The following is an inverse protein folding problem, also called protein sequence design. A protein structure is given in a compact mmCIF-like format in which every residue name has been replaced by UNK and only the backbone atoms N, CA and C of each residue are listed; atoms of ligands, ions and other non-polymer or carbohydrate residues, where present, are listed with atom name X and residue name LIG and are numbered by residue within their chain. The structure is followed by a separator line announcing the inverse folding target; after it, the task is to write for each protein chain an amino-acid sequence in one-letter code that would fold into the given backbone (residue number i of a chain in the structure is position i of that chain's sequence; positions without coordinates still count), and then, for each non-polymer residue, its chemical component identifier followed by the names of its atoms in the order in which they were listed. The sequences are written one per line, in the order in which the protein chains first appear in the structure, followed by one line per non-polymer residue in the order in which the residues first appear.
data_IF_156997203084
#
_entry.id   IF_156997203084
#
_cell.length_a   1.000
_cell.length_b   1.000
_cell.length_c   1.000
_cell.angle_alpha   90.00
_cell.angle_beta   90.00
_cell.angle_gamma   90.00
#
_symmetry.space_group_name_H-M   'P 1'
#
loop_
_entity.id
_entity.type
_entity.pdbx_description
1 polymer ?
#
# COMPACT_ATOMS: atom_id res chain seq x y z
N UNK A 1 18.66 5.64 -7.98
CA UNK A 1 18.12 4.40 -7.22
C UNK A 1 17.56 4.59 -6.21
N UNK A 2 16.81 2.66 -5.97
CA UNK A 2 15.33 3.32 -4.78
C UNK A 2 16.27 3.69 -3.40
N UNK A 3 17.57 3.36 -3.15
CA UNK A 3 18.46 3.50 -1.97
C UNK A 3 19.48 4.69 -2.65
N UNK A 4 19.78 5.53 -1.61
CA UNK A 4 21.00 6.27 -1.73
C UNK A 4 22.45 6.02 -2.14
N UNK A 5 23.47 6.58 -2.41
CA UNK A 5 24.92 5.74 -2.86
C UNK A 5 25.36 4.94 -1.84
N UNK A 6 25.44 3.83 -1.23
CA UNK A 6 26.36 3.13 -0.22
C UNK A 6 27.51 3.37 -0.27
N UNK A 7 28.49 3.79 0.94
CA UNK A 7 29.79 3.60 1.34
C UNK A 7 30.55 1.95 0.88
N UNK A 8 31.76 2.05 0.41
CA UNK A 8 32.36 0.73 0.30
C UNK A 8 33.82 0.46 0.85
N UNK A 9 33.72 -0.35 1.75
CA UNK A 9 35.12 -0.90 2.00
C UNK A 9 36.22 -0.38 1.50
N UNK A 10 37.84 -0.72 1.68
CA UNK A 10 38.86 -0.52 1.16
C UNK A 10 38.99 -1.65 0.02
N UNK A 11 38.63 -2.93 0.54
CA UNK A 11 38.62 -4.46 0.03
C UNK A 11 37.37 -3.71 -1.19
N UNK A 12 36.12 -3.10 -1.51
CA UNK A 12 35.49 -2.75 -2.73
C UNK A 12 34.00 -3.08 -2.53
N UNK A 13 34.10 -3.93 -0.97
CA UNK A 13 33.14 -4.25 -0.89
C UNK A 13 31.57 -2.91 0.30
N UNK A 14 30.42 -3.26 -0.48
CA UNK A 14 29.38 -2.33 0.15
C UNK A 14 29.49 -2.29 1.79
N UNK A 15 29.54 -1.29 2.36
CA UNK A 15 28.90 -1.09 3.70
C UNK A 15 28.07 -0.19 4.29
N UNK A 16 26.85 -1.49 4.79
CA UNK A 16 25.89 -0.67 4.88
C UNK A 16 25.20 -0.34 6.36
N UNK A 17 25.16 1.53 6.53
CA UNK A 17 24.62 1.92 7.53
C UNK A 17 23.34 1.82 8.29
N UNK A 18 23.09 2.36 9.30
CA UNK A 18 22.22 2.39 9.80
C UNK A 18 20.85 3.11 9.00
N UNK A 19 21.61 4.30 8.28
CA UNK A 19 20.76 5.02 6.95
C UNK A 19 20.26 4.34 5.98
N UNK A 20 21.13 3.43 5.90
CA UNK A 20 21.25 2.78 4.30
C UNK A 20 20.10 1.41 4.38
N UNK A 21 20.02 0.99 5.74
CA UNK A 21 19.25 0.15 6.46
C UNK A 21 17.64 0.52 6.28
N UNK A 22 17.44 1.83 7.08
CA UNK A 22 16.25 2.71 6.99
C UNK A 22 15.77 2.34 5.82
N UNK A 23 16.81 3.12 4.81
CA UNK A 23 16.03 3.26 3.26
C UNK A 23 15.54 2.18 2.42
N UNK A 24 16.57 0.70 3.02
CA UNK A 24 15.73 -0.38 2.32
C UNK A 24 14.51 -1.05 2.87
N UNK A 25 14.62 -0.24 3.99
CA UNK A 25 13.59 -1.07 5.18
C UNK A 25 11.95 -0.47 4.64
N UNK A 26 12.10 1.20 4.83
CA UNK A 26 11.14 2.08 3.92
C UNK A 26 10.54 1.72 2.23
N UNK A 27 11.84 1.57 1.79
CA UNK A 27 11.18 0.84 0.24
C UNK A 27 10.50 -0.44 0.12
N UNK A 28 11.26 -1.49 0.80
CA UNK A 28 10.59 -2.27 1.15
C UNK A 28 8.55 -2.59 1.99
N UNK A 29 8.42 -2.25 2.78
CA UNK A 29 7.32 -1.22 3.19
C UNK A 29 6.51 -0.97 2.29
N UNK A 30 6.82 0.20 1.64
CA UNK A 30 6.20 0.85 0.21
C UNK A 30 5.87 0.08 -1.11
N UNK A 31 6.63 -0.51 -1.05
CA UNK A 31 6.60 -2.02 -2.21
C UNK A 31 5.68 -3.00 -1.67
N UNK A 32 5.41 -3.25 -0.96
CA UNK A 32 4.53 -4.25 -0.12
C UNK A 32 3.28 -3.45 0.08
N UNK A 33 2.95 -2.32 -0.27
CA UNK A 33 2.08 -1.48 0.20
C UNK A 33 1.16 -1.44 -1.32
N UNK A 34 2.30 -1.54 -2.15
CA UNK A 34 1.88 -1.10 -3.53
C UNK A 34 1.91 -0.52 -4.48
N UNK A 35 3.03 0.58 -3.72
CA UNK A 35 3.58 1.81 -4.52
C UNK A 35 4.96 1.42 -5.57
N UNK A 36 4.42 1.95 -6.58
CA UNK A 36 5.64 1.67 -7.51
C UNK A 36 7.13 1.89 -7.53
N UNK A 37 7.65 1.39 -8.32
CA UNK A 37 9.65 1.41 -8.23
C UNK A 37 9.91 2.94 -8.31
N UNK A 38 9.12 3.63 -9.55
CA UNK A 38 9.02 4.94 -10.53
C UNK A 38 8.98 6.13 -8.85
N UNK A 39 7.88 5.77 -8.64
CA UNK A 39 7.48 6.88 -7.24
C UNK A 39 8.53 6.82 -6.01
N UNK A 40 9.37 5.43 -5.45
CA UNK A 40 10.50 5.15 -4.76
C UNK A 40 11.82 6.38 -5.59
N UNK A 41 11.90 5.79 -6.63
CA UNK A 41 13.38 6.49 -7.05
C UNK A 41 13.12 8.10 -7.46
N UNK A 42 11.53 8.39 -7.72
CA UNK A 42 11.73 9.88 -8.05
C UNK A 42 11.19 10.52 -6.59
N UNK A 43 10.81 10.31 -5.09
CA UNK A 43 11.04 10.32 -3.93
C UNK A 43 12.90 10.50 -3.50
N UNK A 44 12.94 9.34 -3.76
CA UNK A 44 14.75 9.51 -3.41
C UNK A 44 15.61 10.59 -4.52
N UNK A 45 15.40 10.64 -4.90
CA UNK A 45 15.72 12.16 -6.26
C UNK A 45 15.56 13.24 -5.84
N UNK A 46 14.20 13.27 -5.07
CA UNK A 46 13.98 14.64 -4.61
C UNK A 46 14.90 14.82 -3.21
N UNK A 47 14.44 13.64 -2.16
CA UNK A 47 15.09 13.95 -0.95
C UNK A 47 16.56 13.70 -1.18
N UNK A 48 17.46 13.68 -2.43
CA UNK A 48 18.89 13.69 -2.60
C UNK A 48 19.03 15.24 -2.93
N UNK A 49 17.87 16.01 -3.36
CA UNK A 49 17.92 17.64 -3.34
C UNK A 49 17.99 18.55 -2.23
N UNK A 50 17.61 17.69 -1.34
CA UNK A 50 17.37 18.75 -0.19
C UNK A 50 16.36 19.41 0.32
N UNK A 51 16.92 20.75 1.01
CA UNK A 51 15.47 21.29 1.63
C UNK A 51 14.60 21.95 0.81
N UNK A 52 14.90 22.18 -0.72
CA UNK A 52 14.04 23.09 -1.50
C UNK A 52 12.83 22.18 -1.81
N UNK A 53 12.98 21.14 -1.37
CA UNK A 53 12.43 19.74 -1.99
C UNK A 53 11.33 19.39 -1.12
N UNK A 54 11.06 19.98 -0.26
CA UNK A 54 9.87 19.43 1.06
C UNK A 54 8.66 19.58 0.24
N UNK A 55 8.59 20.30 -0.10
CA UNK A 55 6.84 20.65 -0.90
C UNK A 55 6.85 19.42 -2.24
N UNK A 56 7.55 19.60 -2.60
CA UNK A 56 7.52 18.68 -3.65
C UNK A 56 7.29 16.80 -3.03
N UNK A 57 8.37 16.91 -1.85
CA UNK A 57 8.22 15.48 -1.25
C UNK A 57 6.82 15.25 -0.56
N UNK A 58 6.47 16.21 -0.06
CA UNK A 58 5.17 16.27 0.62
C UNK A 58 3.73 15.61 -0.59
N UNK A 59 3.83 16.41 -1.52
CA UNK A 59 2.91 16.47 -2.65
C UNK A 59 3.17 14.86 -2.48
N UNK A 60 4.39 14.81 -3.41
CA UNK A 60 4.28 13.03 -3.72
C UNK A 60 3.74 12.04 -2.99
N UNK A 61 4.09 12.11 -1.84
CA UNK A 61 3.53 11.62 -0.43
C UNK A 61 2.11 11.40 -0.28
N UNK A 62 1.80 12.61 -0.22
CA UNK A 62 0.10 13.24 0.38
C UNK A 62 -0.83 11.88 -1.06
N UNK A 63 -0.42 12.09 -2.22
CA UNK A 63 -0.86 11.30 -3.63
C UNK A 63 -0.94 10.16 -3.39
N UNK A 64 0.26 9.95 -3.10
CA UNK A 64 0.04 8.15 -2.79
C UNK A 64 -0.94 7.52 -1.35
N UNK A 65 -1.16 8.34 -0.44
CA UNK A 65 -1.67 7.92 0.46
C UNK A 65 -3.00 8.37 -0.01
N UNK A 66 -3.18 9.40 -0.90
CA UNK A 66 -4.80 9.38 -1.13
C UNK A 66 -5.15 8.14 -2.34
N UNK A 67 -4.25 7.13 -2.97
CA UNK A 67 -4.45 6.21 -3.79
C UNK A 67 -4.58 4.75 -2.53
N UNK A 68 -3.50 4.80 -1.73
CA UNK A 68 -3.81 3.55 -0.98
C UNK A 68 -4.89 3.69 0.11
N UNK A 69 -5.79 4.94 0.55
CA UNK A 69 -6.63 4.68 1.17
C UNK A 69 -8.38 4.20 0.31
N UNK A 70 -8.22 5.06 -1.01
CA UNK A 70 -9.10 4.43 -2.11
C UNK A 70 -8.87 2.86 -1.83
N UNK A 71 -7.65 2.63 -2.43
CA UNK A 71 -7.65 1.21 -2.19
C UNK A 71 -8.14 0.68 -1.25
N UNK A 72 -7.48 0.64 -0.16
CA UNK A 72 -8.32 0.04 1.40
C UNK A 72 -10.19 0.17 1.41
N UNK A 73 -10.62 1.04 1.07
CA UNK A 73 -11.90 0.91 1.09
C UNK A 73 -12.87 0.41 0.27
N UNK A 74 -11.76 0.01 -0.99
CA UNK A 74 -12.46 -0.88 -2.10
C UNK A 74 -12.34 -2.66 -1.61
N UNK A 75 -11.14 -2.70 -0.48
CA UNK A 75 -10.72 -4.00 -0.01
C UNK A 75 -11.96 -4.04 0.88
N UNK A 76 -12.45 -2.66 2.08
CA UNK A 76 -12.94 -2.89 3.10
C UNK A 76 -14.64 -3.50 2.40
N UNK A 77 -15.11 -2.36 1.32
CA UNK A 77 -16.68 -3.40 0.99
C UNK A 77 -16.37 -4.86 0.31
N UNK A 78 -15.20 -4.71 -0.50
CA UNK A 78 -15.19 -6.68 -0.48
C UNK A 78 -15.14 -7.23 0.67
N UNK A 79 -14.58 -7.10 1.49
CA UNK A 79 -14.08 -7.88 2.33
C UNK A 79 -15.87 -7.92 3.11
N UNK A 80 -16.81 -6.97 2.99
CA UNK A 80 -17.90 -6.84 4.04
C UNK A 80 -18.94 -7.98 2.92
N UNK A 81 -18.86 -7.87 1.50
CA UNK A 81 -19.69 -8.70 0.82
C UNK A 81 -19.16 -10.25 0.80
N UNK A 82 -17.84 -10.84 1.16
CA UNK A 82 -17.30 -11.73 1.24
C UNK A 82 -17.90 -12.52 3.05
N UNK A 83 -18.01 -11.54 4.19
CA UNK A 83 -18.28 -11.80 5.16
C UNK A 83 -19.75 -12.16 5.58
N UNK A 84 -20.37 -11.46 4.39
CA UNK A 84 -21.80 -11.93 4.29
C UNK A 84 -21.85 -13.07 3.80
N UNK A 85 -21.52 -12.91 2.57
CA UNK A 85 -21.86 -14.43 1.68
C UNK A 85 -20.97 -15.81 2.35
N UNK A 86 -20.23 -15.96 3.41
CA UNK A 86 -19.58 -16.41 4.67
C UNK A 86 -20.67 -17.06 5.30
N UNK A 87 -21.14 -15.80 5.90
CA UNK A 87 -22.35 -16.41 7.02
C UNK A 87 -23.59 -16.93 6.37
N UNK A 88 -24.19 -16.88 5.21
CA UNK A 88 -24.86 -17.37 4.26
C UNK A 88 -24.76 -18.85 4.17
N UNK A 89 -23.49 -19.40 3.85
CA UNK A 89 -23.10 -20.82 4.07
C UNK A 89 -22.66 -21.00 5.01
N UNK A 90 -22.55 -20.82 6.13
CA UNK A 90 -22.32 -20.70 7.44
C UNK A 90 -23.72 -21.31 7.70
N UNK A 91 -24.21 -20.52 7.73
CA UNK A 91 -26.14 -21.50 7.66
C UNK A 91 -26.55 -22.33 7.07
N UNK A 92 -26.20 -22.11 5.85
CA UNK A 92 -26.77 -23.58 4.73
C UNK A 92 -26.27 -24.63 5.30
N UNK A 93 -25.00 -24.77 5.76
CA UNK A 93 -24.13 -25.79 6.12
C UNK A 93 -25.07 -26.19 7.25
N UNK A 94 -25.60 -25.65 7.95
CA UNK A 94 -25.88 -26.22 9.35
C UNK A 94 -27.28 -26.65 9.56
N UNK A 95 -28.36 -25.86 8.07
CA UNK A 95 -29.87 -25.94 7.85
C UNK A 95 -30.01 -26.83 6.90
N UNK A 96 -28.73 -27.43 6.41
CA UNK A 96 -29.31 -28.04 4.63
C UNK A 96 -30.07 -26.89 3.63
N UNK A 97 -30.02 -25.87 4.23
CA UNK A 97 -30.59 -25.02 2.76
C UNK A 97 -30.00 -23.48 2.86
N UNK A 98 -29.82 -23.31 1.67
CA UNK A 98 -29.15 -21.54 1.24
C UNK A 98 -30.48 -20.65 1.41
N UNK A 99 -30.28 -19.68 1.98
CA UNK A 99 -31.22 -18.81 2.09
C UNK A 99 -30.30 -17.67 1.92
N UNK A 100 -30.85 -16.40 0.47
CA UNK A 100 -30.08 -15.39 0.04
C UNK A 100 -31.26 -14.28 0.69
N UNK A 101 -30.89 -13.34 1.42
CA UNK A 101 -31.71 -12.35 1.37
C UNK A 101 -31.55 -11.23 0.02
N UNK A 102 -32.19 -11.80 -0.72
CA UNK A 102 -32.72 -11.36 -2.15
C UNK A 102 -33.23 -9.56 -1.20
N UNK A 103 -31.94 -8.50 -1.88
CA UNK A 103 -32.46 -7.37 -1.53
C UNK A 103 -33.96 -6.95 -1.96
N UNK A 104 -34.92 -6.85 -1.72
CA UNK A 104 -36.45 -6.07 -2.07
C UNK A 104 -35.96 -4.83 -2.05
N UNK A 105 -36.00 -3.75 -2.63
CA UNK A 105 -36.28 -2.37 -2.69
C UNK A 105 -34.84 -1.77 -3.22
N UNK A 106 -34.91 -0.85 -4.36
CA UNK A 106 -35.96 0.26 -4.98
C UNK A 106 -34.73 1.12 -5.39
N UNK A 107 -36.17 1.16 -7.00
CA UNK A 107 -36.25 2.31 -8.02
C UNK A 107 -35.98 3.82 -6.90
N UNK A 108 -34.67 4.43 -6.85
CA UNK A 108 -35.15 5.70 -6.63
C UNK A 108 -34.40 6.66 -7.33
N UNK A 109 -35.07 7.25 -8.48
CA UNK A 109 -35.35 8.26 -9.37
C UNK A 109 -33.67 8.91 -10.12
#
# INVERSE_FOLDING_TARGET
GVIPPVTRTAGGIRDYGESDISWVENAKCMRKAGLSIEFLIEYQKLYSEGEPTFQARLDLLSEQRALLLAQKQQLEETLHKLDYKISKYEAAVRTGKLVWDCEENKEAE
#
